data_IF_162613859898
#
_entry.id   IF_162613859898
#
_cell.length_a   1.000
_cell.length_b   1.000
_cell.length_c   1.000
_cell.angle_alpha   90.00
_cell.angle_beta   90.00
_cell.angle_gamma   90.00
#
_symmetry.space_group_name_H-M   'P 1'
#
loop_
_entity.id
_entity.type
_entity.pdbx_description
1 polymer ?
#
# COMPACT_ATOMS: atom_id res chain seq x y z
N UNK A 1 -6.66 6.35 13.45
CA UNK A 1 -6.17 7.21 12.10
C UNK A 1 -5.04 8.02 11.41
N UNK A 2 -4.42 7.17 10.83
CA UNK A 2 -3.10 7.58 10.01
C UNK A 2 -3.14 8.64 9.01
N UNK A 3 -2.34 9.68 9.36
CA UNK A 3 -2.43 10.64 8.18
C UNK A 3 -1.39 10.53 7.64
N UNK A 4 -0.96 9.35 6.72
CA UNK A 4 0.50 9.73 5.39
C UNK A 4 0.13 10.54 4.91
N UNK A 5 0.74 11.89 5.00
CA UNK A 5 1.15 12.67 4.04
C UNK A 5 2.05 12.89 3.19
N UNK A 6 2.72 11.79 3.04
CA UNK A 6 4.11 11.10 1.59
C UNK A 6 4.27 10.01 1.63
N UNK A 7 4.39 9.79 0.52
CA UNK A 7 5.11 8.46 -0.02
C UNK A 7 6.06 8.08 -0.43
N UNK A 8 6.36 9.13 -0.91
CA UNK A 8 7.56 9.36 -2.15
C UNK A 8 8.04 10.58 -1.86
N UNK A 9 9.39 10.68 -1.91
CA UNK A 9 10.45 12.07 -1.19
C UNK A 9 9.56 13.47 -2.40
N UNK A 10 8.95 13.58 -2.01
CA UNK A 10 8.48 14.95 -2.70
C UNK A 10 9.25 16.50 -1.92
N UNK A 11 8.84 17.27 -3.13
CA UNK A 11 9.89 18.32 -2.59
C UNK A 11 9.34 19.79 -1.38
N UNK A 12 9.75 19.86 -0.41
CA UNK A 12 9.52 20.08 0.82
C UNK A 12 8.53 21.36 1.02
N UNK A 13 8.43 22.15 -0.27
CA UNK A 13 7.17 22.83 -0.89
C UNK A 13 5.75 22.52 -0.68
N UNK A 14 5.86 21.27 -1.56
CA UNK A 14 4.72 20.34 -1.27
C UNK A 14 4.48 19.86 -0.20
N UNK A 15 5.24 19.12 0.32
CA UNK A 15 5.03 19.16 2.02
C UNK A 15 4.59 20.37 3.09
N UNK A 16 4.95 21.33 2.71
CA UNK A 16 4.27 22.33 3.56
C UNK A 16 3.35 22.78 3.23
N UNK A 17 2.63 23.00 1.64
CA UNK A 17 2.01 23.63 1.35
C UNK A 17 0.54 22.66 2.02
N UNK A 18 0.40 21.22 1.39
CA UNK A 18 -0.14 20.35 2.22
C UNK A 18 -0.98 20.54 3.65
N UNK A 19 0.30 20.20 4.64
CA UNK A 19 0.19 20.04 5.84
C UNK A 19 -0.08 21.35 6.24
N UNK A 20 0.24 22.82 6.00
CA UNK A 20 -0.56 24.00 5.99
C UNK A 20 -2.40 23.90 5.39
N UNK A 21 -2.67 23.65 4.59
CA UNK A 21 -4.22 23.52 4.30
C UNK A 21 -4.74 22.49 4.86
N UNK A 22 -4.40 21.67 5.42
CA UNK A 22 -5.22 20.49 5.93
C UNK A 22 -4.68 21.08 7.36
N UNK A 23 -3.97 21.83 8.03
CA UNK A 23 -4.30 22.45 9.64
C UNK A 23 -5.26 24.09 9.35
N UNK A 24 -5.35 24.55 8.62
CA UNK A 24 -6.22 25.88 8.05
C UNK A 24 -7.67 25.44 7.63
N UNK A 25 -7.86 23.92 7.23
CA UNK A 25 -9.15 23.46 6.92
C UNK A 25 -9.79 22.62 8.51
N UNK A 26 -8.76 22.27 9.23
CA UNK A 26 -8.80 21.79 10.65
C UNK A 26 -9.61 22.81 11.89
N UNK A 27 -8.39 23.84 11.77
CA UNK A 27 -8.32 24.76 12.64
C UNK A 27 -9.28 25.81 11.94
N UNK A 28 -9.49 26.76 11.04
CA UNK A 28 -9.96 27.41 10.27
C UNK A 28 -11.86 26.93 9.76
N UNK A 29 -11.42 25.86 9.67
CA UNK A 29 -13.10 25.10 8.55
C UNK A 29 -12.92 25.25 7.09
N UNK A 30 -11.74 25.68 6.22
CA UNK A 30 -11.40 26.71 5.32
C UNK A 30 -9.87 26.78 4.78
N UNK A 31 -9.35 26.43 3.91
CA UNK A 31 -8.00 26.93 3.07
C UNK A 31 -8.34 28.05 2.72
N UNK A 32 -6.98 28.87 2.65
CA UNK A 32 -6.96 30.37 2.50
C UNK A 32 -6.58 30.10 0.87
N UNK A 33 -7.65 31.12 -0.31
CA UNK A 33 -7.60 30.50 -1.87
C UNK A 33 -6.39 30.72 -2.26
N UNK A 34 -5.61 31.53 -1.69
CA UNK A 34 -4.33 31.71 -2.31
C UNK A 34 -3.30 30.16 -2.29
N UNK A 35 -3.36 29.86 -0.61
CA UNK A 35 -2.35 28.40 -0.45
C UNK A 35 -3.15 27.31 -1.55
N UNK A 36 -4.56 27.74 -1.94
CA UNK A 36 -5.01 26.65 -2.77
C UNK A 36 -4.81 26.76 -3.92
N UNK A 37 -4.41 27.50 -4.45
CA UNK A 37 -4.28 27.71 -5.89
C UNK A 37 -2.56 27.65 -5.94
N UNK A 38 -1.39 27.54 -4.38
CA UNK A 38 -0.01 27.35 -4.95
C UNK A 38 -0.04 26.02 -4.65
N UNK A 39 -0.81 24.67 -3.76
CA UNK A 39 -1.01 24.08 -3.74
C UNK A 39 -1.04 22.67 -5.04
N UNK A 40 -2.28 23.39 -5.64
CA UNK A 40 -3.06 23.09 -6.51
C UNK A 40 -1.72 22.95 -7.75
N UNK A 41 -1.00 24.08 -8.12
CA UNK A 41 0.39 24.34 -8.66
C UNK A 41 1.20 23.29 -8.62
N UNK A 42 1.66 23.37 -7.49
CA UNK A 42 2.55 22.53 -7.05
C UNK A 42 2.41 20.60 -6.99
N UNK A 43 0.98 20.79 -6.79
CA UNK A 43 0.35 19.41 -6.48
C UNK A 43 -0.11 18.67 -8.09
N UNK A 44 -1.01 19.53 -8.42
CA UNK A 44 -1.77 18.67 -9.72
C UNK A 44 -1.16 18.82 -10.75
N UNK A 45 -1.10 18.45 -11.93
CA UNK A 45 -0.90 18.18 -13.46
C UNK A 45 -2.15 18.79 -14.15
N UNK A 46 -2.97 19.73 -13.93
CA UNK A 46 -4.27 20.85 -14.46
C UNK A 46 -5.40 20.38 -13.36
N UNK A 47 -5.20 20.35 -12.02
CA UNK A 47 -5.81 21.22 -11.29
C UNK A 47 -6.46 19.86 -10.43
N UNK A 48 -7.04 19.99 -9.37
CA UNK A 48 -7.64 18.85 -8.13
C UNK A 48 -8.90 18.24 -8.83
N UNK A 49 -9.34 17.14 -8.77
CA UNK A 49 -10.29 16.73 -9.00
C UNK A 49 -11.09 15.62 -7.48
N UNK A 50 -12.03 15.64 -7.43
CA UNK A 50 -13.30 15.67 -6.59
C UNK A 50 -13.94 13.84 -6.89
N UNK A 51 -13.52 13.28 -8.11
CA UNK A 51 -13.94 12.40 -9.17
C UNK A 51 -14.12 10.83 -8.02
N UNK A 52 -13.24 10.67 -7.21
CA UNK A 52 -13.12 9.52 -6.42
C UNK A 52 -14.03 9.73 -5.06
N UNK A 53 -13.96 10.89 -5.10
CA UNK A 53 -15.29 10.86 -3.45
C UNK A 53 -16.63 11.35 -4.35
N UNK A 54 -17.14 11.63 -5.45
CA UNK A 54 -18.26 12.14 -5.90
C UNK A 54 -18.47 11.18 -7.23
N UNK A 55 -17.76 9.69 -6.96
CA UNK A 55 -18.13 8.60 -8.10
C UNK A 55 -18.18 9.31 -9.73
N UNK A 56 -17.29 10.43 -10.11
CA UNK A 56 -17.31 10.96 -11.09
C UNK A 56 -16.37 10.38 -11.83
N UNK A 57 -16.45 9.32 -12.30
CA UNK A 57 -15.52 8.52 -13.62
C UNK A 57 -15.62 9.25 -14.73
N UNK A 58 -14.17 9.15 -15.61
CA UNK A 58 -14.00 9.39 -16.46
C UNK A 58 -12.50 10.26 -16.74
N UNK A 59 -12.47 10.69 -17.76
CA UNK A 59 -10.98 12.08 -18.25
C UNK A 59 -10.83 12.68 -17.32
N UNK A 60 -11.71 13.58 -16.60
CA UNK A 60 -11.79 14.32 -15.61
C UNK A 60 -10.96 13.45 -14.71
N UNK A 61 -11.03 12.61 -13.91
CA UNK A 61 -10.03 12.14 -13.05
C UNK A 61 -8.42 11.93 -13.21
N UNK A 62 -8.22 11.85 -14.49
CA UNK A 62 -6.72 11.92 -15.16
C UNK A 62 -6.27 13.82 -15.20
N UNK A 63 -5.18 13.78 -14.64
CA UNK A 63 -3.83 14.78 -14.72
C UNK A 63 -3.37 14.64 -15.75
N UNK A 64 -3.12 15.64 -16.68
CA UNK A 64 -2.03 15.63 -17.72
C UNK A 64 -0.94 16.65 -17.99
N UNK A 65 -0.06 15.80 -17.83
CA UNK A 65 1.09 16.97 -17.96
C UNK A 65 1.43 17.73 -19.10
N UNK A 66 1.12 19.22 -18.93
CA UNK A 66 1.19 20.26 -20.19
C UNK A 66 2.32 21.03 -19.27
N UNK A 67 3.52 21.69 -20.63
CA UNK A 67 4.66 22.74 -19.96
C UNK A 67 4.03 23.59 -19.61
N UNK A 68 2.78 24.28 -19.40
CA UNK A 68 2.50 25.33 -18.55
C UNK A 68 2.34 24.97 -17.14
N UNK A 69 1.86 23.64 -17.09
CA UNK A 69 2.14 23.48 -15.27
C UNK A 69 3.12 23.33 -14.72
N UNK A 70 4.29 23.36 -15.47
CA UNK A 70 5.81 23.50 -14.79
C UNK A 70 6.05 24.57 -15.19
N UNK A 71 5.97 25.54 -15.49
CA UNK A 71 6.10 26.78 -15.22
C UNK A 71 5.24 27.50 -13.78
N UNK A 72 3.70 27.07 -13.90
CA UNK A 72 3.07 27.40 -12.79
C UNK A 72 3.77 27.09 -11.24
N UNK A 73 4.18 25.78 -11.23
CA UNK A 73 4.79 25.37 -10.12
C UNK A 73 5.93 26.19 -9.81
N UNK A 74 6.85 26.81 -10.59
CA UNK A 74 8.30 27.45 -10.00
C UNK A 74 7.68 28.90 -10.09
N UNK A 75 7.15 29.33 -9.77
CA UNK A 75 6.30 30.46 -9.73
C UNK A 75 6.15 30.76 -8.11
N UNK A 76 5.38 29.42 -7.61
CA UNK A 76 4.89 29.05 -6.37
C UNK A 76 6.08 28.82 -5.24
N UNK A 77 7.18 28.19 -6.01
CA UNK A 77 7.65 27.74 -5.09
C UNK A 77 8.72 28.57 -3.46
N UNK A 78 8.75 30.04 -4.37
CA UNK A 78 9.50 30.74 -3.01
C UNK A 78 8.43 31.52 -2.32
N UNK A 79 7.14 31.83 -2.63
CA UNK A 79 6.11 32.26 -1.39
C UNK A 79 5.80 30.41 -0.92
N UNK A 80 5.64 29.39 -1.44
CA UNK A 80 5.49 28.29 -0.31
C UNK A 80 6.71 28.14 0.75
N UNK A 81 8.19 28.12 0.25
CA UNK A 81 9.46 28.07 0.43
C UNK A 81 9.14 29.06 2.14
N UNK A 82 8.72 30.31 2.38
CA UNK A 82 8.01 30.80 3.67
C UNK A 82 7.65 30.25 4.71
N UNK A 83 6.92 28.99 4.32
CA UNK A 83 5.96 28.86 5.37
C UNK A 83 6.83 27.84 5.80
N UNK A 84 8.10 27.22 5.81
CA UNK A 84 8.99 26.62 6.47
C UNK A 84 10.76 26.86 6.63
N UNK A 85 10.92 28.31 6.09
CA UNK A 85 12.21 28.67 5.96
C UNK A 85 12.84 29.00 7.26
N UNK A 86 11.80 29.19 8.45
CA UNK A 86 12.08 29.00 9.72
C UNK A 86 12.03 27.74 10.71
N UNK A 87 12.84 27.21 11.69
CA UNK A 87 12.81 26.17 12.52
C UNK A 87 11.51 26.56 13.22
N UNK A 88 10.59 25.61 13.07
CA UNK A 88 9.21 25.95 14.17
C UNK A 88 9.75 25.50 15.48
N UNK A 89 9.50 26.29 16.20
CA UNK A 89 9.95 26.03 17.80
C UNK A 89 8.84 25.89 18.20
N UNK A 90 8.91 24.70 19.09
CA UNK A 90 8.00 23.64 19.61
C UNK A 90 8.15 22.82 21.18
N UNK A 91 9.64 22.96 21.25
CA UNK A 91 10.33 22.21 22.15
C UNK A 91 10.58 23.68 23.24
N UNK A 92 9.68 23.80 24.33
CA UNK A 92 9.31 24.45 25.01
C UNK A 92 11.13 23.37 25.90
N UNK A 93 11.74 24.93 26.84
CA UNK A 93 13.04 24.75 27.31
C UNK A 93 12.25 25.61 28.67
N UNK A 94 13.13 24.98 29.72
CA UNK A 94 13.70 25.72 30.94
C UNK A 94 15.48 25.75 31.04
N UNK A 95 15.66 27.11 31.68
CA UNK A 95 17.04 27.43 31.19
C UNK A 95 17.45 27.78 32.98
N UNK A 96 18.82 27.63 33.26
CA UNK A 96 19.48 28.29 34.23
C UNK A 96 20.88 28.72 33.70
N UNK A 97 21.02 30.19 34.54
CA UNK A 97 22.20 30.89 33.91
C UNK A 97 23.40 31.09 35.28
N UNK A 98 24.72 31.00 35.28
CA UNK A 98 24.87 31.84 36.42
C UNK A 98 26.31 32.38 35.99
N UNK A 99 26.84 33.23 36.37
CA UNK A 99 28.48 33.87 36.27
C UNK A 99 28.66 34.79 37.35
N UNK A 100 29.86 34.35 37.82
CA UNK A 100 30.30 34.68 39.58
C UNK A 100 31.71 34.87 38.78
N UNK A 101 32.80 36.16 39.30
CA UNK A 101 33.67 36.22 39.59
C UNK A 101 35.13 35.27 40.02
N UNK A 102 36.18 34.53 39.22
CA UNK A 102 36.65 33.77 39.76
C UNK A 102 36.30 32.37 39.37
N UNK A 103 34.71 32.36 38.46
CA UNK A 103 34.66 31.14 38.16
C UNK A 103 34.06 31.40 36.76
N UNK A 104 34.03 30.04 35.90
CA UNK A 104 33.32 29.95 34.39
C UNK A 104 31.65 30.33 34.18
N UNK A 105 31.55 31.24 34.02
CA UNK A 105 30.01 31.61 33.43
C UNK A 105 29.24 30.04 32.96
N UNK A 106 28.28 29.98 33.40
CA UNK A 106 27.65 28.49 33.42
C UNK A 106 26.03 28.59 32.77
N UNK A 107 25.62 27.73 31.67
CA UNK A 107 24.25 27.78 30.88
C UNK A 107 23.26 26.56 30.99
N UNK A 108 22.63 26.31 31.42
CA UNK A 108 21.99 24.65 31.21
C UNK A 108 20.71 24.98 30.78
N UNK A 109 20.47 23.97 29.72
CA UNK A 109 19.13 23.46 29.11
C UNK A 109 18.56 22.90 29.12
N UNK A 110 17.03 22.62 29.97
CA UNK A 110 16.64 21.68 29.94
C UNK A 110 15.00 21.08 29.28
N UNK A 111 15.02 20.02 28.75
CA UNK A 111 13.70 19.82 27.74
C UNK A 111 12.51 18.84 28.78
N UNK A 112 13.09 19.08 30.24
CA UNK A 112 12.34 18.00 30.84
C UNK A 112 12.79 16.24 30.94
N UNK A 113 13.38 16.01 29.50
CA UNK A 113 14.01 14.80 29.39
C UNK A 113 15.47 14.62 29.70
N UNK A 114 16.16 15.54 28.68
CA UNK A 114 17.63 15.85 28.48
C UNK A 114 17.67 16.84 29.23
N UNK A 115 19.54 17.51 30.07
CA UNK A 115 19.38 18.17 30.60
C UNK A 115 20.91 18.31 30.30
N UNK A 116 21.38 19.30 30.01
CA UNK A 116 22.86 19.80 29.58
C UNK A 116 23.12 21.39 30.07
N UNK A 117 24.74 21.20 30.32
CA UNK A 117 25.57 22.08 30.89
C UNK A 117 26.31 22.78 30.38
N UNK A 118 26.66 23.71 30.00
CA UNK A 118 28.30 24.09 29.41
C UNK A 118 28.91 25.36 30.49
N UNK A 119 30.28 25.44 29.96
CA UNK A 119 30.89 26.62 30.58
C UNK A 119 31.65 27.21 29.51
N UNK A 120 31.48 28.89 29.88
CA UNK A 120 32.08 29.71 29.27
C UNK A 120 33.31 30.55 29.62
N UNK A 121 33.12 32.01 29.19
CA UNK A 121 34.50 32.92 30.06
C UNK A 121 34.21 32.95 30.87
N UNK A 122 34.99 33.23 32.13
CA UNK A 122 34.68 33.70 32.96
C UNK A 122 34.80 35.48 33.36
N UNK A 123 33.30 35.79 33.80
CA UNK A 123 33.05 37.12 33.64
C UNK A 123 33.93 37.91 34.63
N UNK A 124 34.26 39.00 34.20
CA UNK A 124 35.03 40.20 34.81
C UNK A 124 34.48 41.29 35.15
N UNK A 125 35.25 41.88 36.58
CA UNK A 125 34.78 43.00 36.80
C UNK A 125 33.98 44.31 36.52
N UNK A 126 32.97 44.63 36.32
CA UNK A 126 32.60 46.02 35.99
C UNK A 126 32.06 46.72 36.24
N UNK A 127 31.94 48.29 36.65
CA UNK A 127 31.38 49.12 37.21
C UNK A 127 30.44 50.18 36.23
N UNK A 128 31.23 50.14 35.23
CA UNK A 128 30.72 51.21 34.19
C UNK A 128 29.26 49.88 33.10
N UNK A 129 29.26 49.02 32.70
CA UNK A 129 29.01 47.91 32.05
C UNK A 129 28.55 46.93 32.68
N UNK A 130 27.81 46.68 33.83
CA UNK A 130 27.40 45.25 34.70
C UNK A 130 26.60 44.66 33.62
N UNK A 131 26.58 43.12 33.53
CA UNK A 131 25.27 42.59 32.62
C UNK A 131 24.21 42.60 33.71
N UNK A 132 23.30 43.02 33.55
CA UNK A 132 22.17 42.79 34.18
C UNK A 132 21.31 41.16 33.94
N UNK A 133 20.25 40.82 34.77
CA UNK A 133 19.57 39.75 34.49
C UNK A 133 18.47 40.48 32.83
N UNK A 134 17.91 41.18 33.00
CA UNK A 134 17.16 41.30 31.67
C UNK A 134 17.96 41.59 30.45
N UNK A 135 19.18 41.75 30.63
CA UNK A 135 20.27 41.43 29.72
C UNK A 135 20.76 40.70 29.27
N UNK A 136 21.20 39.36 30.22
CA UNK A 136 21.35 38.26 30.48
C UNK A 136 20.30 37.42 29.75
N UNK A 137 18.99 37.40 29.98
CA UNK A 137 17.61 36.82 29.92
C UNK A 137 17.76 37.06 28.49
N UNK A 138 17.28 38.01 27.86
CA UNK A 138 17.61 38.64 26.39
C UNK A 138 18.30 38.09 25.24
N UNK A 139 19.33 37.90 25.78
CA UNK A 139 20.53 37.29 24.72
C UNK A 139 20.51 35.80 25.05
N UNK A 140 19.85 35.31 25.95
CA UNK A 140 20.08 33.86 26.37
C UNK A 140 18.72 33.00 25.71
N UNK A 141 17.88 33.85 25.96
CA UNK A 141 16.11 33.51 25.28
C UNK A 141 16.80 33.28 23.44
N UNK A 142 16.91 33.90 22.89
CA UNK A 142 17.20 33.85 21.72
C UNK A 142 17.75 32.65 20.79
N UNK A 143 16.76 31.84 20.58
CA UNK A 143 17.02 30.03 19.92
C UNK A 143 16.34 30.04 18.93
N UNK A 144 16.79 31.43 18.19
CA UNK A 144 16.06 31.26 16.40
C UNK A 144 17.26 30.26 15.62
N UNK A 145 16.32 29.91 14.88
CA UNK A 145 17.21 28.65 14.11
C UNK A 145 17.34 27.26 14.69
N UNK A 146 16.83 27.14 15.83
CA UNK A 146 16.73 25.97 16.77
C UNK A 146 15.10 25.51 16.45
N UNK A 147 14.33 24.29 16.97
CA UNK A 147 13.16 24.04 17.36
C UNK A 147 13.01 24.31 19.03
N UNK A 148 13.81 25.11 19.68
CA UNK A 148 13.87 24.88 20.70
C UNK A 148 12.78 26.87 21.05
N UNK A 149 11.96 26.76 22.42
CA UNK A 149 11.66 28.20 22.87
C UNK A 149 12.14 28.23 24.45
N UNK A 150 13.33 28.79 24.64
CA UNK A 150 12.97 28.84 26.46
C UNK A 150 11.50 29.68 27.11
N UNK A 151 11.22 29.23 27.71
CA UNK A 151 9.84 29.85 28.24
C UNK A 151 10.30 30.18 29.47
N UNK A 152 11.21 29.41 30.07
CA UNK A 152 11.53 29.99 31.78
C UNK A 152 13.39 30.01 31.61
N UNK A 153 13.73 31.46 32.52
CA UNK A 153 15.02 31.29 32.78
C UNK A 153 15.27 31.64 34.17
N UNK A 154 15.67 30.83 34.93
CA UNK A 154 16.90 31.43 36.01
C UNK A 154 18.18 31.75 36.33
N UNK A 155 18.35 33.11 36.73
CA UNK A 155 19.66 33.93 36.95
C UNK A 155 19.85 34.55 37.56
N UNK A 156 19.10 33.83 39.17
CA UNK A 156 19.20 33.82 40.37
C UNK A 156 21.11 33.91 41.02
N UNK A 157 21.85 32.94 39.61
CA UNK A 157 23.58 33.07 39.98
C UNK A 157 24.48 33.98 39.42
N UNK A 158 23.79 35.12 39.01
CA UNK A 158 24.19 36.07 38.15
C UNK A 158 24.76 37.13 39.64
N UNK A 159 25.72 37.23 39.88
CA UNK A 159 26.52 37.53 40.24
C UNK A 159 26.33 39.53 39.67
N UNK A 160 26.12 40.61 40.65
CA UNK A 160 26.16 41.88 40.42
C UNK A 160 27.55 42.60 40.17
N UNK A 161 27.83 43.69 39.32
CA UNK A 161 29.09 44.43 38.97
C UNK A 161 29.87 43.39 37.87
N UNK A 162 29.28 42.34 37.26
CA UNK A 162 30.13 41.56 36.33
C UNK A 162 29.64 41.73 35.20
N UNK A 163 31.05 41.58 34.44
CA UNK A 163 30.29 41.79 32.75
C UNK A 163 30.83 40.49 31.95
N UNK A 164 30.11 40.06 31.06
CA UNK A 164 30.45 39.07 30.09
C UNK A 164 30.03 40.23 28.78
N UNK A 165 30.65 39.94 27.29
CA UNK A 165 30.54 40.00 26.40
C UNK A 165 29.35 39.35 25.40
N UNK A 166 28.41 40.16 25.22
CA UNK A 166 27.46 39.15 24.15
C UNK A 166 27.92 38.34 23.42
N UNK A 167 28.64 38.49 22.29
CA UNK A 167 29.99 37.41 22.15
C UNK A 167 29.67 35.44 23.34
N UNK A 168 30.07 36.19 23.82
CA UNK A 168 30.53 35.00 25.46
C UNK A 168 28.99 34.62 25.67
N UNK A 169 27.98 35.24 26.00
CA UNK A 169 26.72 34.62 26.04
C UNK A 169 26.17 34.18 24.56
N UNK A 170 26.45 34.20 23.41
CA UNK A 170 26.08 33.67 22.20
C UNK A 170 27.17 32.16 21.68
N UNK A 171 28.13 32.27 22.43
CA UNK A 171 28.76 31.11 22.17
C UNK A 171 28.50 29.79 22.96
N UNK A 172 28.34 30.23 24.61
CA UNK A 172 27.52 29.54 25.46
C UNK A 172 26.08 29.09 25.25
N UNK A 173 25.52 29.79 24.75
CA UNK A 173 24.33 29.36 24.32
C UNK A 173 24.13 28.64 23.14
N UNK A 174 24.67 28.49 22.02
CA UNK A 174 25.08 27.92 20.90
C UNK A 174 25.71 26.11 21.14
N UNK A 175 26.59 26.44 22.05
CA UNK A 175 26.89 25.40 22.43
C UNK A 175 26.10 24.40 23.18
N UNK A 176 25.28 24.80 24.16
CA UNK A 176 24.60 24.07 25.19
C UNK A 176 23.23 23.60 24.19
N UNK A 177 22.86 24.34 23.16
CA UNK A 177 21.42 23.92 22.61
C UNK A 177 22.38 22.98 21.22
N UNK A 178 23.37 22.93 20.90
CA UNK A 178 23.55 21.76 19.86
C UNK A 178 24.31 20.75 20.86
N UNK A 179 24.88 20.66 21.84
CA UNK A 179 25.05 19.34 23.24
C UNK A 179 23.45 18.90 23.10
N UNK A 180 22.44 19.55 23.68
CA UNK A 180 20.66 19.40 23.97
C UNK A 180 20.45 18.93 22.66
N UNK A 181 20.76 19.20 21.47
CA UNK A 181 20.25 18.69 19.99
C UNK A 181 21.08 16.98 19.89
N UNK A 182 22.18 16.89 20.05
CA UNK A 182 22.90 16.03 20.28
C UNK A 182 22.24 14.81 21.36
N UNK A 183 21.75 15.00 22.43
CA UNK A 183 21.56 14.08 23.52
C UNK A 183 19.82 13.76 22.76
N UNK A 184 18.94 14.46 22.12
CA UNK A 184 17.97 14.03 21.54
C UNK A 184 17.93 13.51 20.16
N UNK A 185 19.05 13.56 19.56
CA UNK A 185 18.86 12.75 18.44
C UNK A 185 19.49 11.44 18.10
N UNK A 186 19.98 10.98 19.97
CA UNK A 186 20.51 9.82 20.31
C UNK A 186 19.23 8.60 19.96
N UNK A 187 19.28 7.77 19.29
CA UNK A 187 17.99 7.10 18.58
C UNK A 187 17.79 6.13 20.33
N UNK A 188 16.85 6.31 20.54
CA UNK A 188 16.54 5.54 21.89
C UNK A 188 16.75 3.92 21.47
N UNK A 189 17.20 2.86 21.48
CA UNK A 189 17.07 1.39 20.64
C UNK A 189 15.71 0.99 21.81
N UNK A 190 14.29 0.69 20.58
CA UNK A 190 13.72 -0.19 20.66
C UNK A 190 14.43 -1.50 20.59
N UNK A 191 14.40 -2.40 21.76
CA UNK A 191 14.19 -3.52 21.71
C UNK A 191 13.49 -4.44 20.92
N UNK A 192 13.77 -4.66 19.64
CA UNK A 192 12.82 -5.37 18.90
C UNK A 192 13.61 -7.18 18.79
N UNK A 193 12.92 -7.55 19.79
CA UNK A 193 12.93 -9.08 19.60
C UNK A 193 12.64 -9.99 17.80
N UNK A 194 13.22 -10.02 16.94
CA UNK A 194 12.76 -10.94 15.78
C UNK A 194 13.16 -12.44 16.32
N UNK A 195 12.24 -12.95 17.05
CA UNK A 195 12.20 -14.56 17.10
C UNK A 195 11.76 -14.77 15.67
N UNK A 196 13.03 -15.47 14.61
CA UNK A 196 12.59 -16.15 13.57
C UNK A 196 12.04 -17.63 13.72
N UNK A 197 10.85 -17.50 13.75
CA UNK A 197 10.08 -18.89 13.84
C UNK A 197 10.93 -19.69 12.84
N UNK A 198 11.05 -21.18 13.13
CA UNK A 198 10.78 -22.19 12.10
C UNK A 198 9.68 -22.96 11.98
N UNK A 199 9.88 -23.33 10.77
CA UNK A 199 8.39 -24.17 10.90
C UNK A 199 9.07 -25.66 9.71
N UNK A 200 8.12 -26.57 9.72
CA UNK A 200 8.09 -27.65 9.20
C UNK A 200 7.15 -27.96 7.97
N UNK A 201 8.19 -27.71 6.76
CA UNK A 201 7.57 -27.51 5.37
C UNK A 201 6.28 -28.84 5.55
N UNK A 202 4.91 -27.91 4.97
CA UNK A 202 4.06 -28.22 4.78
C UNK A 202 3.93 -30.08 3.58
N UNK A 203 3.40 -30.75 3.98
CA UNK A 203 3.82 -31.99 3.27
C UNK A 203 2.07 -32.53 2.42
N UNK A 204 2.25 -32.57 1.51
CA UNK A 204 0.85 -32.36 0.21
C UNK A 204 0.98 -34.27 0.25
N UNK A 205 -0.63 -34.50 0.65
CA UNK A 205 -0.79 -35.78 0.71
C UNK A 205 -1.18 -36.48 -0.81
N UNK A 206 -2.16 -35.59 -1.24
CA UNK A 206 -3.16 -35.56 -2.87
C UNK A 206 -2.93 -34.13 -3.49
N UNK A 207 -2.38 -34.30 -4.81
CA UNK A 207 -2.07 -32.91 -5.59
C UNK A 207 -3.85 -33.02 -6.42
N UNK A 208 -4.67 -32.14 -6.52
CA UNK A 208 -5.53 -31.73 -7.22
C UNK A 208 -5.60 -30.67 -8.45
N UNK A 209 -6.11 -30.72 -9.33
CA UNK A 209 -6.13 -29.47 -10.40
C UNK A 209 -7.78 -29.01 -10.18
N UNK A 210 -7.46 -27.06 -9.64
CA UNK A 210 -8.47 -26.31 -9.79
C UNK A 210 -8.47 -25.40 -10.89
N UNK A 211 -9.27 -25.28 -11.58
CA UNK A 211 -9.83 -24.07 -12.95
C UNK A 211 -10.66 -23.48 -12.14
N UNK A 212 -10.22 -21.96 -12.95
CA UNK A 212 -11.09 -20.64 -12.41
C UNK A 212 -11.44 -20.21 -13.84
N UNK A 213 -12.62 -20.18 -14.10
CA UNK A 213 -13.23 -19.16 -15.23
C UNK A 213 -13.42 -17.26 -15.04
N UNK A 214 -13.06 -16.84 -16.19
CA UNK A 214 -14.03 -15.49 -16.04
C UNK A 214 -15.05 -15.00 -16.43
N UNK A 215 -15.65 -16.50 -17.21
CA UNK A 215 -16.70 -16.56 -17.70
C UNK A 215 -17.11 -17.65 -17.86
N UNK A 216 -18.55 -18.04 -17.12
CA UNK A 216 -19.25 -18.99 -17.46
C UNK A 216 -18.91 -20.14 -18.88
N UNK A 217 -18.97 -19.18 -20.07
CA UNK A 217 -18.95 -19.29 -21.48
C UNK A 217 -17.54 -19.99 -21.65
N UNK A 218 -16.39 -20.10 -21.14
CA UNK A 218 -14.98 -20.31 -21.07
C UNK A 218 -14.94 -22.04 -20.47
N UNK A 219 -16.38 -22.33 -19.65
CA UNK A 219 -15.99 -23.69 -19.48
C UNK A 219 -16.22 -24.79 -20.39
N UNK A 220 -15.51 -26.02 -20.70
CA UNK A 220 -15.57 -26.12 -22.30
C UNK A 220 -16.44 -27.87 -21.15
N UNK A 221 -16.92 -28.87 -21.96
CA UNK A 221 -17.70 -30.06 -21.42
C UNK A 221 -17.30 -31.15 -21.04
N UNK A 222 -15.83 -31.44 -21.36
CA UNK A 222 -14.88 -31.99 -21.28
C UNK A 222 -14.04 -31.97 -20.19
N UNK A 223 -13.88 -31.56 -19.15
CA UNK A 223 -13.26 -31.22 -18.07
C UNK A 223 -12.03 -32.60 -17.90
N UNK A 224 -11.09 -32.67 -18.05
CA UNK A 224 -9.90 -33.55 -17.59
C UNK A 224 -10.59 -34.36 -16.07
N UNK A 225 -10.05 -35.32 -16.01
CA UNK A 225 -10.60 -36.32 -14.38
C UNK A 225 -9.58 -35.61 -13.25
N UNK A 226 -9.01 -35.13 -13.83
CA UNK A 226 -7.97 -34.34 -12.43
C UNK A 226 -8.27 -32.97 -11.71
N UNK A 227 -9.17 -32.00 -12.48
CA UNK A 227 -9.97 -31.39 -12.45
C UNK A 227 -11.28 -31.71 -11.17
N UNK A 228 -10.95 -31.25 -9.75
CA UNK A 228 -11.46 -31.25 -8.92
C UNK A 228 -12.48 -30.42 -8.42
N UNK A 229 -11.94 -28.87 -8.55
CA UNK A 229 -12.55 -27.76 -8.57
C UNK A 229 -12.73 -26.71 -9.69
N UNK A 230 -13.83 -26.33 -9.57
CA UNK A 230 -14.09 -25.00 -10.92
C UNK A 230 -14.78 -23.94 -10.47
N UNK A 231 -13.87 -22.89 -9.84
CA UNK A 231 -14.20 -21.46 -9.56
C UNK A 231 -14.78 -20.96 -10.81
N UNK A 232 -16.48 -20.07 -10.86
CA UNK A 232 -17.14 -19.81 -11.59
C UNK A 232 -17.30 -17.75 -10.59
N UNK A 233 -17.71 -17.36 -11.77
CA UNK A 233 -17.93 -15.73 -11.18
C UNK A 233 -19.14 -15.99 -10.12
N UNK A 234 -19.11 -15.03 -9.04
CA UNK A 234 -20.33 -14.44 -8.49
C UNK A 234 -21.43 -14.05 -9.30
N UNK A 235 -21.21 -13.13 -10.13
CA UNK A 235 -21.86 -12.60 -10.85
C UNK A 235 -22.71 -13.48 -12.08
N UNK A 236 -22.18 -14.92 -12.14
CA UNK A 236 -23.05 -15.91 -13.10
C UNK A 236 -24.31 -16.02 -12.75
N UNK A 237 -25.24 -15.94 -13.55
CA UNK A 237 -26.63 -16.20 -13.28
C UNK A 237 -27.08 -17.38 -12.73
N UNK A 238 -28.45 -17.39 -11.62
CA UNK A 238 -28.57 -18.38 -10.47
C UNK A 238 -28.42 -19.62 -11.44
N UNK A 239 -29.92 -19.76 -12.29
CA UNK A 239 -29.80 -20.68 -13.04
C UNK A 239 -28.94 -21.46 -13.92
N UNK A 240 -27.83 -20.34 -14.41
CA UNK A 240 -26.90 -21.35 -14.57
C UNK A 240 -25.77 -21.88 -13.98
N UNK A 241 -25.81 -21.50 -12.76
CA UNK A 241 -24.83 -22.47 -11.41
C UNK A 241 -25.31 -23.09 -11.51
N UNK A 242 -26.98 -23.27 -11.16
CA UNK A 242 -27.69 -24.47 -10.63
C UNK A 242 -27.42 -25.61 -11.37
N UNK A 243 -27.97 -25.58 -13.06
CA UNK A 243 -27.38 -26.26 -14.25
C UNK A 243 -25.90 -26.70 -13.78
N UNK A 244 -24.93 -26.07 -13.89
CA UNK A 244 -23.54 -26.38 -14.06
C UNK A 244 -23.09 -27.34 -12.71
N UNK A 245 -24.01 -26.85 -11.28
CA UNK A 245 -23.66 -27.83 -10.63
C UNK A 245 -24.05 -29.35 -10.49
N UNK A 246 -25.63 -28.85 -11.13
CA UNK A 246 -25.80 -30.21 -11.67
C UNK A 246 -24.81 -31.39 -12.07
N UNK A 247 -24.80 -30.98 -13.50
CA UNK A 247 -23.68 -31.60 -14.32
C UNK A 247 -22.30 -31.99 -14.07
N UNK A 248 -21.55 -30.81 -13.35
CA UNK A 248 -20.17 -31.14 -12.68
C UNK A 248 -20.18 -32.22 -11.37
N UNK A 249 -21.49 -31.96 -10.74
CA UNK A 249 -21.52 -32.76 -9.79
C UNK A 249 -21.20 -34.58 -10.09
N UNK A 250 -22.12 -35.00 -11.21
CA UNK A 250 -21.77 -36.37 -11.70
C UNK A 250 -21.00 -36.96 -12.23
N UNK A 251 -19.75 -35.50 -12.46
CA UNK A 251 -18.25 -36.27 -12.98
C UNK A 251 -17.13 -35.71 -11.53
N UNK A 252 -17.88 -36.02 -10.51
CA UNK A 252 -16.97 -35.64 -9.22
C UNK A 252 -15.97 -33.93 -9.07
N UNK A 253 -16.82 -33.37 -9.42
CA UNK A 253 -16.15 -31.74 -9.91
C UNK A 253 -16.93 -30.83 -9.02
N UNK A 254 -16.01 -30.41 -7.86
CA UNK A 254 -16.94 -29.22 -6.92
C UNK A 254 -16.65 -27.97 -7.85
N UNK A 255 -18.45 -27.30 -7.72
CA UNK A 255 -18.54 -26.19 -8.45
C UNK A 255 -18.27 -25.18 -7.34
N UNK A 256 -17.29 -24.37 -7.43
CA UNK A 256 -16.87 -23.18 -6.42
C UNK A 256 -17.82 -21.49 -7.49
N UNK A 257 -17.46 -20.97 -6.34
CA UNK A 257 -18.19 -18.85 -7.17
C UNK A 257 -16.60 -18.20 -6.66
N UNK A 258 -16.05 -17.16 -7.05
CA UNK A 258 -14.83 -16.33 -6.86
C UNK A 258 -15.60 -14.90 -7.03
N UNK A 259 -15.32 -14.18 -5.95
CA UNK A 259 -15.88 -13.15 -5.53
C UNK A 259 -14.66 -11.83 -6.61
N UNK A 260 -14.97 -10.88 -7.22
CA UNK A 260 -14.44 -10.03 -7.70
C UNK A 260 -13.52 -9.07 -6.68
N UNK A 261 -12.34 -9.17 -7.10
CA UNK A 261 -11.24 -8.53 -5.79
C UNK A 261 -11.93 -6.85 -5.62
N UNK A 262 -12.31 -5.90 -6.38
CA UNK A 262 -12.60 -4.97 -5.89
C UNK A 262 -14.35 -4.59 -6.24
N UNK A 263 -14.63 -3.91 -4.97
CA UNK A 263 -16.17 -3.97 -4.70
C UNK A 263 -16.34 -2.94 -4.12
N UNK A 264 -17.16 -1.14 -5.29
CA UNK A 264 -16.88 -0.63 -4.24
C UNK A 264 -18.52 -0.15 -4.13
N UNK A 265 -19.18 0.46 -3.29
CA UNK A 265 -20.59 0.78 -3.02
C UNK A 265 -21.90 0.05 -3.47
N UNK A 266 -21.39 -1.36 -2.93
CA UNK A 266 -22.37 -2.68 -3.19
C UNK A 266 -21.98 -3.47 -2.65
N UNK A 267 -21.96 -3.66 -0.90
CA UNK A 267 -21.65 -4.19 -0.21
C UNK A 267 -23.49 -4.91 0.45
N UNK A 268 -24.49 -4.36 0.22
CA UNK A 268 -25.26 -4.69 0.37
C UNK A 268 -25.72 -5.93 -0.55
N UNK A 269 -25.80 -5.77 -1.95
CA UNK A 269 -25.89 -6.36 -3.12
C UNK A 269 -25.37 -7.22 -3.14
N UNK A 270 -24.47 -7.37 -2.53
CA UNK A 270 -22.98 -8.69 -2.56
C UNK A 270 -23.37 -9.63 -1.43
N UNK A 271 -24.19 -9.10 -0.34
CA UNK A 271 -24.48 -9.75 1.09
C UNK A 271 -25.43 -10.12 0.58
N UNK A 272 -26.59 -9.62 -0.11
CA UNK A 272 -27.55 -10.56 -0.81
C UNK A 272 -27.57 -11.69 -1.53
N UNK A 273 -26.56 -11.17 -2.60
CA UNK A 273 -25.44 -12.45 -3.66
C UNK A 273 -25.33 -13.28 -3.15
N UNK A 274 -24.57 -13.35 -2.10
CA UNK A 274 -23.85 -14.81 -1.13
C UNK A 274 -24.95 -15.61 -0.96
N UNK A 275 -25.78 -15.31 0.05
CA UNK A 275 -26.90 -16.05 0.63
C UNK A 275 -27.57 -16.11 -0.39
N UNK A 276 -27.91 -15.95 -1.72
CA UNK A 276 -28.87 -16.40 -2.47
C UNK A 276 -27.99 -17.68 -3.32
N UNK A 277 -26.87 -17.58 -3.75
CA UNK A 277 -25.84 -18.59 -4.33
C UNK A 277 -25.65 -19.36 -2.96
N UNK A 278 -25.34 -19.53 -2.42
CA UNK A 278 -25.28 -20.26 -1.15
C UNK A 278 -26.40 -21.24 -1.13
N UNK A 279 -27.76 -20.32 -1.34
CA UNK A 279 -29.11 -21.75 -1.26
C UNK A 279 -29.03 -22.40 -2.10
N UNK A 280 -28.37 -21.93 -3.70
CA UNK A 280 -28.45 -22.93 -4.19
C UNK A 280 -27.50 -24.52 -3.92
N UNK A 281 -26.77 -24.41 -2.86
CA UNK A 281 -26.01 -25.15 -2.61
C UNK A 281 -24.31 -25.39 -2.71
N UNK A 282 -24.27 -24.23 -3.68
CA UNK A 282 -22.77 -23.79 -3.47
C UNK A 282 -21.70 -23.81 -2.21
N UNK A 283 -21.05 -24.48 -1.93
CA UNK A 283 -19.91 -24.47 -0.69
C UNK A 283 -19.33 -23.54 -0.17
N UNK A 284 -18.06 -23.46 -1.43
CA UNK A 284 -16.95 -23.22 -1.42
C UNK A 284 -17.20 -21.52 -2.60
N UNK A 285 -16.32 -19.80 -1.52
CA UNK A 285 -16.82 -19.44 -2.56
C UNK A 285 -14.96 -19.01 -2.16
N UNK A 286 -14.23 -18.21 -3.30
CA UNK A 286 -12.95 -17.50 -3.39
C UNK A 286 -12.88 -16.29 -2.91
N UNK A 287 -12.15 -15.72 -2.29
CA UNK A 287 -12.21 -14.68 -2.03
C UNK A 287 -11.15 -13.37 -1.80
N UNK A 288 -10.62 -12.30 -2.58
CA UNK A 288 -9.02 -12.07 -2.89
C UNK A 288 -9.13 -10.58 -2.19
N UNK A 289 -9.95 -10.17 -0.72
CA UNK A 289 -9.72 -9.08 -0.06
C UNK A 289 -10.05 -9.75 1.70
N UNK A 290 -9.40 -8.98 2.17
CA UNK A 290 -9.70 -9.39 3.98
C UNK A 290 -11.33 -9.00 4.28
N UNK A 291 -11.91 -7.61 3.24
CA UNK A 291 -13.22 -7.19 4.02
C UNK A 291 -13.75 -8.11 3.25
N UNK A 292 -13.68 -9.25 2.47
CA UNK A 292 -15.02 -10.13 1.83
C UNK A 292 -15.37 -11.56 2.67
N UNK A 293 -13.78 -11.91 3.66
CA UNK A 293 -13.95 -12.99 4.16
C UNK A 293 -14.96 -13.17 5.51
N UNK A 294 -15.01 -12.21 6.11
CA UNK A 294 -16.85 -11.67 7.07
C UNK A 294 -17.87 -12.05 6.27
N UNK A 295 -17.98 -11.40 5.40
CA UNK A 295 -19.38 -11.47 4.61
C UNK A 295 -20.04 -12.84 3.93
N UNK A 296 -18.84 -13.27 3.04
CA UNK A 296 -18.47 -14.84 2.79
C UNK A 296 -19.18 -16.06 3.55
N UNK A 297 -18.50 -15.81 4.90
CA UNK A 297 -18.69 -16.73 6.15
C UNK A 297 -20.11 -16.52 6.80
N UNK A 298 -20.54 -15.66 7.36
CA UNK A 298 -21.78 -14.56 7.52
C UNK A 298 -23.37 -15.20 6.12
N UNK A 299 -23.02 -15.52 5.73
CA UNK A 299 -23.51 -16.08 4.33
C UNK A 299 -23.22 -17.44 4.09
N UNK A 300 -22.52 -18.38 4.82
CA UNK A 300 -22.65 -19.85 5.60
C UNK A 300 -21.37 -20.43 4.39
N UNK A 301 -20.69 -19.75 3.27
CA UNK A 301 -19.60 -20.41 2.65
C UNK A 301 -18.36 -20.79 3.48
N UNK A 302 -17.66 -21.93 3.02
CA UNK A 302 -16.21 -21.91 3.48
C UNK A 302 -15.39 -21.46 2.39
N UNK A 303 -14.99 -20.54 2.69
CA UNK A 303 -13.85 -19.26 2.44
C UNK A 303 -12.63 -19.70 2.04
N UNK A 304 -12.64 -19.78 0.78
CA UNK A 304 -11.27 -19.87 0.12
C UNK A 304 -10.17 -18.45 -0.24
N UNK A 305 -9.13 -18.90 0.04
CA UNK A 305 -8.15 -17.33 -0.06
C UNK A 305 -8.07 -17.43 -1.66
N UNK A 306 -8.06 -16.50 -2.47
CA UNK A 306 -7.24 -16.05 -3.59
C UNK A 306 -5.47 -15.35 -3.43
N UNK A 307 -5.09 -15.38 -4.88
CA UNK A 307 -3.88 -14.74 -4.47
C UNK A 307 -4.04 -13.38 -4.07
N UNK A 308 -5.08 -12.77 -3.90
CA UNK A 308 -5.18 -10.78 -3.57
C UNK A 308 -4.75 -11.12 -2.12
N UNK A 309 -4.92 -12.35 -1.17
CA UNK A 309 -4.38 -12.07 -0.25
C UNK A 309 -3.10 -11.81 0.25
N UNK A 310 -2.34 -12.31 -0.79
CA UNK A 310 -0.72 -11.43 -0.74
C UNK A 310 0.09 -12.79 0.01
N UNK A 311 -0.31 -13.75 0.07
CA UNK A 311 0.20 -15.06 1.07
C UNK A 311 1.54 -15.24 0.62
N UNK A 312 2.76 -14.88 1.64
CA UNK A 312 3.91 -15.49 1.41
C UNK A 312 5.11 -15.92 2.66
N UNK A 313 4.35 -16.14 3.89
CA UNK A 313 5.00 -16.92 4.80
C UNK A 313 3.80 -17.57 5.74
N UNK A 314 4.40 -18.38 6.80
CA UNK A 314 3.90 -19.29 7.17
C UNK A 314 2.84 -18.54 7.91
N UNK A 315 3.29 -17.05 8.55
CA UNK A 315 2.57 -16.46 9.65
C UNK A 315 1.29 -16.73 9.04
N UNK A 316 1.23 -15.75 8.00
CA UNK A 316 -0.28 -15.28 6.87
C UNK A 316 -0.85 -16.57 7.07
N UNK A 317 0.03 -17.88 6.40
CA UNK A 317 -0.70 -19.31 6.24
C UNK A 317 -1.86 -19.35 7.76
N UNK A 318 -0.87 -19.30 8.82
CA UNK A 318 -1.37 -19.68 9.94
C UNK A 318 -2.80 -18.71 10.92
N UNK A 319 -2.45 -17.43 10.54
CA UNK A 319 -3.60 -16.38 10.52
C UNK A 319 -4.74 -16.65 9.48
N UNK A 320 -4.39 -17.13 8.03
CA UNK A 320 -5.59 -17.78 7.20
C UNK A 320 -6.39 -18.70 7.90
N UNK A 321 -5.51 -19.56 8.27
CA UNK A 321 -6.30 -20.78 8.97
C UNK A 321 -7.50 -20.67 10.35
N UNK A 322 -6.75 -19.55 11.27
CA UNK A 322 -7.90 -18.73 12.68
C UNK A 322 -8.39 -18.21 11.88
N UNK A 323 -8.39 -17.44 10.78
CA UNK A 323 -9.73 -17.11 10.22
C UNK A 323 -10.87 -18.02 9.67
N UNK A 324 -10.66 -18.97 9.71
CA UNK A 324 -10.93 -20.40 9.03
C UNK A 324 -11.29 -20.23 7.80
N UNK A 325 -10.33 -20.01 6.72
CA UNK A 325 -10.28 -20.36 5.44
C UNK A 325 -10.13 -21.74 5.58
N UNK A 326 -10.81 -22.35 4.10
CA UNK A 326 -10.41 -23.71 3.87
C UNK A 326 -9.41 -24.19 3.12
N UNK A 327 -8.50 -23.02 2.38
CA UNK A 327 -7.77 -23.08 1.37
C UNK A 327 -6.89 -21.53 1.56
N UNK A 328 -5.92 -21.52 0.56
CA UNK A 328 -5.60 -20.58 -0.27
C UNK A 328 -4.87 -20.06 -1.45
N UNK A 329 -4.69 -19.86 -2.25
CA UNK A 329 -3.61 -19.58 -3.36
C UNK A 329 -2.44 -18.56 -2.70
N UNK A 330 -1.44 -19.60 -2.68
CA UNK A 330 -0.27 -18.30 -2.44
C UNK A 330 0.26 -17.35 -3.57
N UNK A 331 0.54 -16.31 -3.16
CA UNK A 331 1.25 -15.07 -4.12
C UNK A 331 1.82 -15.63 -5.63
N UNK A 332 1.80 -14.85 -6.41
CA UNK A 332 2.43 -15.25 -7.36
C UNK A 332 4.10 -14.71 -7.63
N UNK A 333 4.46 -13.80 -6.59
CA UNK A 333 5.94 -12.90 -5.88
C UNK A 333 6.69 -14.18 -5.21
N UNK A 334 6.06 -15.40 -4.99
CA UNK A 334 6.76 -16.41 -4.35
C UNK A 334 8.05 -17.57 -5.36
N UNK A 335 9.06 -17.85 -5.02
CA UNK A 335 9.36 -18.84 -5.49
C UNK A 335 9.21 -19.93 -5.61
N UNK A 336 9.34 -21.20 -6.17
CA UNK A 336 9.00 -22.44 -5.58
C UNK A 336 9.84 -23.06 -4.34
N UNK A 337 11.24 -22.34 -4.54
CA UNK A 337 12.13 -22.92 -3.36
C UNK A 337 11.47 -22.15 -1.95
N UNK A 338 11.06 -21.04 -1.97
CA UNK A 338 10.07 -20.80 -0.80
C UNK A 338 8.88 -21.43 -0.12
N UNK A 339 8.17 -21.35 -1.38
CA UNK A 339 6.60 -22.30 -1.47
C UNK A 339 7.12 -23.60 -0.90
N UNK A 340 8.36 -24.43 -1.53
CA UNK A 340 8.27 -25.96 -0.70
C UNK A 340 8.61 -25.39 1.07
N UNK A 341 9.15 -24.56 1.38
CA UNK A 341 9.66 -24.18 2.81
C UNK A 341 8.60 -23.66 3.94
N UNK A 342 7.36 -23.23 2.87
CA UNK A 342 6.24 -22.80 3.88
C UNK A 342 5.72 -24.10 4.85
N UNK A 343 5.69 -23.39 6.06
CA UNK A 343 4.95 -24.77 6.96
C UNK A 343 3.17 -24.27 7.22
N UNK A 344 2.62 -25.39 7.74
CA UNK A 344 1.30 -25.00 8.83
C UNK A 344 0.28 -25.92 7.82
N UNK A 345 -0.67 -26.26 8.22
CA UNK A 345 -1.71 -27.28 7.99
C UNK A 345 -2.56 -26.69 6.80
N UNK A 346 -2.89 -25.70 6.75
CA UNK A 346 -3.71 -24.87 5.38
C UNK A 346 -3.41 -25.46 4.08
N UNK A 347 -4.58 -26.13 3.51
CA UNK A 347 -4.32 -26.36 1.79
C UNK A 347 -4.04 -25.39 1.15
N UNK A 348 -2.83 -25.54 0.19
CA UNK A 348 -2.93 -23.89 -0.13
C UNK A 348 -2.44 -24.86 -2.59
N UNK A 349 -2.83 -23.34 -2.80
CA UNK A 349 -2.61 -23.63 -4.03
C UNK A 349 -1.27 -22.83 -5.23
N UNK A 350 -0.86 -22.92 -6.01
CA UNK A 350 0.15 -22.82 -6.95
C UNK A 350 -0.32 -22.53 -8.36
N UNK A 351 -0.93 -21.51 -8.42
CA UNK A 351 -1.06 -20.77 -10.04
C UNK A 351 -0.19 -21.40 -11.19
N UNK A 352 -0.47 -22.52 -12.24
CA UNK A 352 0.39 -22.73 -12.61
C UNK A 352 -0.07 -22.81 -14.33
N UNK A 353 -1.01 -22.12 -14.79
CA UNK A 353 -1.57 -21.34 -15.77
C UNK A 353 -2.39 -20.35 -15.06
N UNK A 354 -1.82 -18.98 -16.53
CA UNK A 354 -2.82 -17.77 -16.39
C UNK A 354 -2.40 -16.60 -16.64
N UNK A 355 -2.74 -15.43 -17.29
CA UNK A 355 -2.74 -14.53 -17.46
C UNK A 355 -2.48 -13.52 -15.88
N UNK A 356 -1.65 -13.34 -15.55
CA UNK A 356 -1.46 -12.40 -14.10
C UNK A 356 -2.10 -11.29 -14.12
N UNK A 357 -2.91 -10.93 -13.43
CA UNK A 357 -3.79 -9.25 -13.75
C UNK A 357 -2.23 -8.46 -13.14
N UNK A 358 -2.01 -7.41 -13.81
CA UNK A 358 -1.16 -6.63 -13.56
C UNK A 358 -1.42 -5.24 -12.88
N UNK A 359 -2.88 -5.12 -13.32
CA UNK A 359 -3.52 -3.44 -12.19
C UNK A 359 -5.40 -4.04 -12.72
N UNK A 360 -5.58 -3.43 -11.48
CA UNK A 360 -7.09 -3.29 -11.10
C UNK A 360 -7.04 -1.79 -10.73
N UNK A 361 -8.46 -1.24 -12.00
CA UNK A 361 -8.72 -0.12 -12.40
C UNK A 361 -9.98 0.18 -11.77
N UNK A 362 -10.51 1.48 -11.56
CA UNK A 362 -11.87 1.87 -11.15
C UNK A 362 -12.48 2.43 -12.39
N UNK A 363 -11.32 3.44 -13.24
CA UNK A 363 -11.58 3.49 -14.45
C UNK A 363 -10.70 3.45 -15.52
N UNK A 364 -11.83 2.69 -16.26
CA UNK A 364 -10.76 1.57 -16.97
C UNK A 364 -10.02 2.37 -18.23
N UNK A 365 -8.47 2.20 -18.39
CA UNK A 365 -7.46 2.93 -19.81
C UNK A 365 -8.09 2.76 -20.95
N UNK A 366 -8.71 1.63 -21.44
CA UNK A 366 -9.41 1.26 -22.69
C UNK A 366 -11.01 2.21 -23.16
N UNK A 367 -11.25 2.74 -21.97
CA UNK A 367 -12.71 3.27 -22.27
C UNK A 367 -12.13 5.06 -22.57
N UNK A 368 -10.91 5.12 -21.29
CA UNK A 368 -10.54 6.18 -21.79
C UNK A 368 -9.88 6.58 -22.81
N UNK A 369 -9.26 5.64 -23.80
CA UNK A 369 -8.23 5.68 -25.27
C UNK A 369 -9.52 5.89 -25.75
N UNK A 370 -11.10 5.90 -26.10
CA UNK A 370 -12.03 6.11 -26.82
C UNK A 370 -12.21 4.07 -27.24
N UNK A 371 -11.69 3.29 -27.06
CA UNK A 371 -11.46 1.84 -27.38
C UNK A 371 -12.76 1.19 -27.07
N UNK A 372 -13.69 2.08 -26.32
CA UNK A 372 -14.79 1.42 -25.49
C UNK A 372 -15.57 2.40 -25.18
N UNK A 373 -17.26 2.36 -26.00
CA UNK A 373 -18.20 3.22 -24.98
C UNK A 373 -18.61 3.13 -23.50
N UNK A 374 -18.42 2.49 -22.65
CA UNK A 374 -18.02 2.66 -21.40
C UNK A 374 -19.72 1.74 -20.78
N UNK A 375 -20.59 1.65 -21.59
CA UNK A 375 -21.82 1.04 -21.41
C UNK A 375 -21.74 -0.87 -20.72
N UNK A 376 -22.98 -1.39 -20.36
CA UNK A 376 -22.77 -2.55 -20.20
C UNK A 376 -21.88 -3.39 -20.63
N UNK A 377 -21.12 -4.36 -19.60
CA UNK A 377 -20.02 -5.51 -19.76
C UNK A 377 -19.43 -5.30 -21.36
N UNK A 378 -18.50 -4.94 -21.57
CA UNK A 378 -17.89 -4.69 -22.79
C UNK A 378 -17.36 -5.84 -22.99
N UNK A 379 -18.54 -6.74 -23.99
CA UNK A 379 -18.58 -8.19 -24.14
C UNK A 379 -17.64 -8.49 -25.17
N UNK A 380 -16.49 -8.95 -24.62
CA UNK A 380 -15.15 -9.16 -25.39
C UNK A 380 -14.37 -8.88 -24.80
N UNK A 381 -13.89 -7.56 -23.88
CA UNK A 381 -13.26 -7.09 -23.24
C UNK A 381 -12.18 -5.89 -24.09
N UNK A 382 -11.17 -5.26 -23.97
CA UNK A 382 -10.44 -4.50 -24.54
C UNK A 382 -8.99 -4.67 -24.50
N UNK A 383 -8.10 -4.28 -25.12
CA UNK A 383 -6.63 -4.26 -25.25
C UNK A 383 -5.75 -2.59 -24.89
N UNK A 384 -4.67 -2.25 -24.55
CA UNK A 384 -3.91 -0.88 -24.48
C UNK A 384 -2.72 -1.87 -24.55
N UNK A 385 -1.59 -0.87 -25.61
CA UNK A 385 -0.39 -1.22 -26.14
C UNK A 385 0.18 -0.15 -25.24
N UNK A 386 1.75 -1.30 -24.86
CA UNK A 386 2.47 -0.20 -24.33
C UNK A 386 3.71 0.74 -24.98
N UNK A 387 4.45 1.23 -24.39
CA UNK A 387 6.00 2.13 -25.82
C UNK A 387 6.56 1.06 -26.00
N UNK A 388 6.56 0.40 -25.90
CA UNK A 388 7.61 -0.97 -26.18
C UNK A 388 6.82 -2.01 -27.48
N UNK A 389 5.45 -1.61 -27.77
CA UNK A 389 4.42 -2.21 -28.85
C UNK A 389 3.65 -3.21 -28.31
N UNK A 390 3.95 -4.05 -26.77
CA UNK A 390 3.27 -5.14 -26.43
C UNK A 390 1.84 -4.67 -25.84
N UNK A 391 0.97 -5.73 -26.13
CA UNK A 391 -0.45 -5.58 -25.89
C UNK A 391 -0.73 -6.14 -24.51
N UNK A 392 -1.57 -5.37 -23.85
CA UNK A 392 -2.17 -6.25 -22.41
C UNK A 392 -3.71 -6.11 -22.78
N UNK A 393 -4.61 -6.86 -22.12
CA UNK A 393 -5.93 -7.57 -22.22
C UNK A 393 -6.39 -6.70 -21.15
N UNK A 394 -7.28 -6.05 -21.49
CA UNK A 394 -8.30 -5.59 -20.18
C UNK A 394 -9.71 -6.13 -20.50
N UNK A 395 -10.13 -6.34 -19.17
CA UNK A 395 -11.11 -7.03 -18.87
C UNK A 395 -11.67 -7.03 -17.65
N UNK A 396 -13.09 -6.31 -18.01
CA UNK A 396 -14.19 -5.31 -16.79
C UNK A 396 -14.92 -6.55 -16.28
N UNK A 397 -15.24 -6.64 -14.82
CA UNK A 397 -15.91 -7.01 -14.09
C UNK A 397 -17.00 -6.63 -13.21
N UNK A 398 -17.87 -6.81 -12.89
CA UNK A 398 -19.30 -6.12 -12.10
C UNK A 398 -20.07 -5.31 -12.86
N UNK A 399 -21.40 -4.74 -11.98
CA UNK A 399 -22.16 -3.76 -13.16
C UNK A 399 -22.27 -2.45 -11.81
N UNK A 400 -22.45 -1.52 -12.40
CA UNK A 400 -22.71 -0.08 -12.02
C UNK A 400 -21.67 0.28 -10.94
N UNK A 401 -21.70 0.45 -10.30
CA UNK A 401 -20.63 1.35 -9.00
C UNK A 401 -19.61 0.38 -8.52
N UNK A 402 -19.62 -1.22 -8.91
CA UNK A 402 -19.16 -2.00 -8.23
C UNK A 402 -18.20 -2.27 -9.74
N UNK A 403 -18.03 -2.11 -10.63
CA UNK A 403 -17.31 -2.30 -11.99
C UNK A 403 -15.94 -2.19 -11.37
N UNK A 404 -14.93 -3.21 -11.81
CA UNK A 404 -13.32 -2.80 -11.90
C UNK A 404 -13.30 -3.30 -13.47
N UNK A 405 -12.02 -2.52 -13.51
CA UNK A 405 -11.49 -3.32 -14.90
C UNK A 405 -10.16 -3.84 -14.70
N UNK A 406 -9.88 -4.93 -15.07
CA UNK A 406 -8.38 -5.28 -14.96
C UNK A 406 -7.30 -5.48 -16.16
N UNK A 407 -6.13 -5.22 -16.05
CA UNK A 407 -5.40 -5.10 -16.95
C UNK A 407 -4.68 -6.53 -16.82
N UNK A 408 -4.25 -7.19 -18.04
CA UNK A 408 -3.27 -8.28 -17.54
C UNK A 408 -2.19 -8.58 -18.23
N UNK A 409 -1.17 -8.93 -18.10
CA UNK A 409 0.39 -9.29 -18.26
C UNK A 409 -0.21 -9.58 -19.98
N UNK A 410 1.48 -9.13 -20.52
CA UNK A 410 1.16 -9.62 -21.97
C UNK A 410 1.34 -11.34 -22.36
N UNK A 411 2.03 -11.90 -22.02
CA UNK A 411 1.80 -13.57 -22.08
C UNK A 411 1.49 -14.32 -20.77
N UNK A 412 0.96 -15.08 -20.42
CA UNK A 412 0.52 -16.22 -19.81
C UNK A 412 1.36 -16.63 -18.82
N UNK A 413 1.56 -16.80 -17.41
CA UNK A 413 2.34 -17.83 -16.45
C UNK A 413 2.13 -19.33 -17.21
N UNK A 414 3.07 -19.89 -17.56
CA UNK A 414 2.92 -21.69 -17.12
C UNK A 414 3.94 -22.47 -16.57
N UNK A 415 3.50 -23.02 -16.04
CA UNK A 415 4.46 -24.66 -15.32
C UNK A 415 3.65 -25.61 -15.63
N UNK A 416 2.67 -25.97 -16.35
CA UNK A 416 2.17 -27.12 -17.02
C UNK A 416 3.34 -27.91 -17.48
N UNK A 417 4.24 -28.02 -17.59
CA UNK A 417 5.35 -29.39 -17.73
C UNK A 417 6.52 -29.58 -16.56
N UNK A 418 5.99 -28.16 -15.52
CA UNK A 418 7.25 -28.33 -14.74
C UNK A 418 6.72 -28.84 -13.29
N UNK A 419 5.74 -29.16 -13.54
CA UNK A 419 4.44 -29.54 -12.01
C UNK A 419 5.12 -30.40 -10.79
N UNK A 420 6.60 -31.29 -11.33
CA UNK A 420 7.02 -32.00 -10.66
C UNK A 420 7.84 -31.00 -9.37
N UNK A 421 8.30 -30.09 -10.25
CA UNK A 421 9.29 -28.77 -9.14
C UNK A 421 8.19 -28.23 -8.05
N UNK A 422 7.20 -28.67 -8.03
CA UNK A 422 6.34 -27.77 -7.11
C UNK A 422 6.10 -28.39 -5.86
N UNK A 423 6.75 -28.53 -4.69
CA UNK A 423 6.36 -28.69 -3.60
C UNK A 423 5.63 -27.82 -2.42
N UNK A 424 4.92 -28.12 -1.28
CA UNK A 424 4.39 -27.97 -0.15
C UNK A 424 3.44 -27.38 -1.09
N UNK A 425 2.36 -27.71 -2.35
CA UNK A 425 1.00 -27.16 -2.54
C UNK A 425 0.01 -28.30 -3.09
N UNK A 426 -1.35 -28.31 -2.12
CA UNK A 426 -2.46 -29.05 -2.48
C UNK A 426 -2.93 -29.32 -3.69
N UNK A 427 -2.63 -27.83 -4.16
CA UNK A 427 -3.72 -27.76 -5.60
C UNK A 427 -2.70 -27.06 -6.59
N UNK A 428 -3.04 -27.44 -7.45
CA UNK A 428 -2.30 -26.37 -8.54
C UNK A 428 -3.90 -25.62 -9.85
N UNK A 429 -3.74 -24.22 -9.66
CA UNK A 429 -4.50 -23.73 -10.17
C UNK A 429 -4.48 -23.07 -11.75
N UNK A 430 -5.30 -23.27 -12.04
CA UNK A 430 -5.40 -22.70 -14.00
C UNK A 430 -6.46 -21.70 -13.96
N UNK A 431 -6.21 -20.44 -14.30
CA UNK A 431 -6.96 -19.21 -14.16
C UNK A 431 -7.40 -18.97 -15.96
N UNK A 432 -8.27 -18.84 -16.67
CA UNK A 432 -8.74 -18.45 -17.80
C UNK A 432 -9.05 -17.15 -17.60
N UNK A 433 -8.87 -15.95 -18.42
CA UNK A 433 -9.73 -14.46 -18.50
C UNK A 433 -9.65 -14.45 -20.17
N UNK A 434 -8.87 -14.57 -21.05
CA UNK A 434 -8.79 -14.06 -22.37
C UNK A 434 -9.06 -15.17 -23.37
N UNK A 435 -8.67 -16.48 -22.67
CA UNK A 435 -8.51 -17.57 -23.91
C UNK A 435 -9.97 -17.63 -24.59
N UNK A 436 -9.91 -18.25 -25.50
CA UNK A 436 -11.30 -18.77 -26.39
C UNK A 436 -11.26 -20.25 -25.45
N UNK A 437 -12.93 -20.57 -25.92
CA UNK A 437 -13.15 -21.85 -25.48
C UNK A 437 -12.65 -23.35 -25.88
N UNK A 438 -11.74 -23.28 -27.27
CA UNK A 438 -10.87 -24.35 -26.88
C UNK A 438 -9.48 -24.23 -26.81
N UNK A 439 -8.91 -22.90 -27.01
CA UNK A 439 -7.60 -22.43 -26.33
C UNK A 439 -7.69 -23.34 -24.41
N UNK A 440 -8.98 -22.91 -23.89
CA UNK A 440 -9.45 -22.92 -22.74
C UNK A 440 -9.01 -24.57 -22.87
N UNK A 441 -9.40 -25.57 -23.59
CA UNK A 441 -9.74 -27.13 -23.32
C UNK A 441 -8.50 -27.35 -23.83
N UNK A 442 -8.11 -27.38 -24.60
CA UNK A 442 -6.60 -27.27 -24.84
C UNK A 442 -5.46 -27.28 -23.61
N UNK A 443 -5.84 -26.25 -22.81
CA UNK A 443 -4.83 -25.66 -22.17
C UNK A 443 -4.88 -26.70 -21.13
N UNK A 444 -5.86 -27.51 -20.70
CA UNK A 444 -6.77 -28.07 -19.28
C UNK A 444 -6.10 -29.11 -19.49
N UNK A 445 -6.07 -29.89 -20.79
CA UNK A 445 -5.58 -31.23 -21.02
C UNK A 445 -4.26 -31.23 -21.32
N UNK A 446 -3.57 -30.72 -21.24
CA UNK A 446 -2.21 -30.06 -21.28
C UNK A 446 -1.46 -30.20 -19.76
N UNK A 447 -2.19 -29.43 -19.15
CA UNK A 447 -2.00 -29.13 -17.51
C UNK A 447 -2.27 -30.28 -16.87
N UNK A 448 -3.18 -30.92 -17.23
CA UNK A 448 -3.62 -32.34 -16.34
C UNK A 448 -2.67 -33.41 -17.10
N UNK A 449 -2.06 -33.48 -18.48
CA UNK A 449 -0.73 -34.65 -18.90
C UNK A 449 -0.01 -33.97 -18.56
N UNK A 450 0.81 -32.96 -17.83
CA UNK A 450 2.16 -32.29 -17.80
C UNK A 450 2.65 -32.36 -18.55
N UNK A 451 2.10 -31.58 -19.75
CA UNK A 451 2.53 -30.96 -21.39
C UNK A 451 3.01 -29.29 -21.29
N UNK A 452 3.91 -29.28 -22.00
CA UNK A 452 4.08 -27.83 -22.37
C UNK A 452 2.69 -27.22 -23.02
N UNK A 453 2.48 -25.93 -22.63
CA UNK A 453 1.81 -25.10 -22.92
C UNK A 453 2.23 -24.06 -24.45
N UNK A 454 1.71 -24.32 -25.78
CA UNK A 454 2.26 -23.60 -26.58
C UNK A 454 1.50 -24.08 -27.81
N UNK A 455 1.57 -22.56 -28.99
CA UNK A 455 1.15 -22.98 -29.93
C UNK A 455 0.07 -21.75 -30.22
N UNK A 456 -1.65 -22.71 -30.71
CA UNK A 456 -2.55 -22.01 -30.85
C UNK A 456 -3.47 -21.48 -29.22
N UNK A 457 -2.83 -22.05 -28.59
CA UNK A 457 -3.47 -22.04 -26.85
C UNK A 457 -2.37 -20.48 -26.24
N UNK A 458 -1.13 -20.34 -26.40
CA UNK A 458 -0.69 -19.46 -26.13
C UNK A 458 0.30 -18.95 -27.40
N UNK A 459 -0.11 -17.80 -28.42
CA UNK A 459 0.48 -17.33 -29.89
C UNK A 459 1.54 -16.53 -29.10
N UNK A 460 1.96 -16.04 -28.27
CA UNK A 460 2.98 -14.95 -27.86
C UNK A 460 3.71 -15.13 -26.97
N UNK A 461 3.56 -16.78 -26.44
CA UNK A 461 4.28 -17.47 -25.71
C UNK A 461 4.01 -17.22 -24.14
N UNK A 462 5.10 -18.05 -23.49
CA UNK A 462 4.68 -18.05 -22.03
C UNK A 462 5.71 -17.16 -20.99
N UNK A 463 5.72 -16.90 -19.64
CA UNK A 463 6.81 -16.79 -19.01
C UNK A 463 6.33 -18.22 -17.54
N UNK A 464 7.59 -17.61 -17.22
CA UNK A 464 7.49 -18.71 -15.59
C UNK A 464 7.12 -17.84 -14.33
N UNK A 465 7.06 -16.86 -14.59
CA UNK A 465 6.36 -15.36 -13.52
C UNK A 465 7.97 -15.35 -12.97
N UNK A 466 7.59 -15.22 -11.71
CA UNK A 466 8.66 -15.13 -10.51
C UNK A 466 9.06 -16.26 -9.42
N UNK A 467 8.26 -17.47 -10.10
CA UNK A 467 8.58 -18.84 -9.23
C UNK A 467 9.77 -18.72 -9.47
N UNK A 468 10.67 -18.70 -10.30
CA UNK A 468 12.26 -18.85 -9.92
C UNK A 468 13.10 -18.02 -9.67
N UNK A 469 12.73 -16.85 -9.99
CA UNK A 469 13.86 -15.24 -9.81
C UNK A 469 13.12 -14.90 -8.65
N UNK A 470 12.31 -14.70 -8.06
CA UNK A 470 11.68 -14.26 -6.97
C UNK A 470 11.29 -12.86 -7.09
N UNK A 471 10.43 -11.87 -6.25
CA UNK A 471 11.50 -9.92 -6.38
C UNK A 471 12.10 -9.78 -6.03
N UNK A 472 13.18 -9.34 -6.58
CA UNK A 472 14.33 -8.34 -6.62
C UNK A 472 14.21 -7.36 -5.42
#
# INVERSE_FOLDING_TARGET
ASLKIEGRMKRPEYCAAAVTACRQARDDGAVMPELGRQLEAVFSRSGFTDGYFAAKRGRAMFGFRTHEDVKAGNTAFAALHELYKNEYQRVELSARFAARLGSPAVFELTDGTNTVRCEGQEPLPSQERPLTQERAELQLKKTGGTPYIITHIDCSGLEEGVFLPASALNALRREVAEKLSQKRRAPQSVEVCWQQKSHTPHAVKERQLHALFRSIEQLPDDLPTEVKRVYLPMETPAEQLEQTMKRLRERGVETAVELQRGIFGAEVQICRRLREVRALGIRVCMVHNLGHILPAQEAGFEVYGGFGLNIVNTEALQQCQQWGLCGTELSFELTLARTARLGGSLPRAVCIYGYIPLMLTRNCPAALGGKCTGGEVAKGGCSIIDRTGKTMQVRCRGVGTARCSEVFNTVPVSLAERQSEIAGADHLLMRFTVESPQAVRDILHCCANGQPVSGTAAPDGITRGMYYRGVE
#
